data_IF_155633722678
#
_entry.id   IF_155633722678
#
_cell.length_a   1.000
_cell.length_b   1.000
_cell.length_c   1.000
_cell.angle_alpha   90.00
_cell.angle_beta   90.00
_cell.angle_gamma   90.00
#
_symmetry.space_group_name_H-M   'P 1'
#
loop_
_entity.id
_entity.type
_entity.pdbx_description
1 polymer ?
#
# COMPACT_ATOMS: atom_id res chain seq x y z
N UNK A 1 -1.29 14.93 5.59
CA UNK A 1 -1.80 14.31 4.46
C UNK A 1 -2.49 13.11 5.29
N UNK A 2 -3.52 12.29 4.84
CA UNK A 2 -4.12 10.91 5.14
C UNK A 2 -2.86 10.38 5.32
N UNK A 3 -2.14 10.39 6.41
CA UNK A 3 -1.18 9.05 7.04
C UNK A 3 -1.05 9.12 8.56
N UNK A 4 -0.93 7.97 9.18
CA UNK A 4 -0.68 8.01 10.83
C UNK A 4 0.34 8.92 11.13
N UNK A 5 0.77 9.40 12.28
CA UNK A 5 1.20 10.84 12.72
C UNK A 5 2.72 9.84 12.81
N UNK A 6 2.88 8.75 12.94
CA UNK A 6 4.98 8.49 12.78
C UNK A 6 5.19 8.30 11.37
N UNK A 7 4.44 8.74 10.12
CA UNK A 7 4.61 8.43 8.72
C UNK A 7 5.08 10.06 8.21
N UNK A 8 6.09 9.60 8.12
CA UNK A 8 6.60 11.22 7.06
C UNK A 8 6.22 11.37 5.74
N UNK A 9 6.02 12.00 5.08
CA UNK A 9 5.65 12.30 3.95
C UNK A 9 6.53 13.67 3.48
N UNK A 10 6.83 13.44 1.86
CA UNK A 10 7.54 14.23 2.03
C UNK A 10 7.20 15.78 1.38
N UNK A 11 7.60 16.48 1.06
CA UNK A 11 6.74 18.07 0.64
C UNK A 11 5.88 17.83 -0.80
N UNK A 12 6.33 17.45 -1.90
CA UNK A 12 6.16 16.88 -2.95
C UNK A 12 5.10 15.66 -3.01
N UNK A 13 4.79 15.12 -1.59
CA UNK A 13 3.53 14.03 -1.79
C UNK A 13 4.10 12.57 -2.10
N UNK A 14 5.64 12.56 -3.33
CA UNK A 14 6.16 11.14 -3.70
C UNK A 14 6.88 10.59 -2.67
N UNK A 15 6.94 11.11 -1.69
CA UNK A 15 8.02 10.00 -0.88
C UNK A 15 7.09 9.72 0.90
N UNK A 16 7.34 8.18 1.34
CA UNK A 16 7.28 8.17 2.95
C UNK A 16 8.27 7.16 3.21
N UNK A 17 8.09 7.52 4.40
CA UNK A 17 8.97 6.86 5.34
C UNK A 17 8.78 6.52 7.05
N UNK A 18 8.90 5.54 7.60
CA UNK A 18 8.17 5.37 8.56
C UNK A 18 8.82 4.56 9.25
N UNK A 19 9.66 5.19 11.02
CA UNK A 19 10.34 4.35 12.09
C UNK A 19 9.75 4.10 13.05
N UNK A 20 8.80 3.75 13.16
CA UNK A 20 8.06 2.90 14.25
C UNK A 20 8.53 1.61 13.84
N UNK A 21 8.56 0.85 15.31
CA UNK A 21 9.40 -0.65 15.09
C UNK A 21 8.28 -1.62 15.59
N UNK A 22 6.97 -1.05 15.91
CA UNK A 22 6.38 -2.34 16.37
C UNK A 22 5.03 -1.94 16.10
N UNK A 23 4.37 -1.02 14.87
CA UNK A 23 3.48 -1.01 14.63
C UNK A 23 3.60 -1.26 12.91
N UNK A 24 2.28 -0.92 12.42
CA UNK A 24 2.25 -1.23 10.82
C UNK A 24 1.42 0.26 10.73
N UNK A 25 1.71 1.36 10.24
CA UNK A 25 1.41 2.17 9.98
C UNK A 25 1.48 2.84 8.72
N UNK A 26 0.71 3.55 8.15
CA UNK A 26 0.64 3.90 6.51
C UNK A 26 0.12 4.96 6.12
N UNK A 27 -0.11 5.37 4.91
CA UNK A 27 -0.19 7.01 4.49
C UNK A 27 -1.60 6.41 2.83
N UNK A 28 -1.99 7.05 2.89
CA UNK A 28 -2.86 7.27 1.28
C UNK A 28 -2.77 8.40 0.46
N UNK A 29 -2.67 8.01 -0.55
CA UNK A 29 -2.39 9.08 -1.77
C UNK A 29 -3.87 10.13 -2.16
N UNK A 30 -3.74 10.77 -2.88
CA UNK A 30 -5.12 11.17 -3.11
C UNK A 30 -4.81 11.59 -5.21
N UNK A 31 -5.84 11.84 -5.77
CA UNK A 31 -7.49 11.87 -5.72
C UNK A 31 -8.00 10.09 -5.19
N UNK A 32 -9.08 9.55 -4.65
CA UNK A 32 -9.41 8.77 -4.90
C UNK A 32 -10.17 8.30 -6.25
N UNK A 33 -10.38 6.87 -6.28
CA UNK A 33 -10.70 6.56 -7.63
C UNK A 33 -11.98 6.17 -7.22
N UNK A 34 -12.97 6.75 -7.98
CA UNK A 34 -14.54 6.76 -8.07
C UNK A 34 -15.09 5.53 -8.97
N UNK A 35 -14.12 5.82 -10.58
CA UNK A 35 -14.90 4.67 -11.64
C UNK A 35 -13.61 4.78 -12.47
N UNK A 36 -13.34 3.98 -13.21
CA UNK A 36 -12.22 4.09 -14.34
C UNK A 36 -11.46 2.73 -14.32
N UNK A 37 -10.53 2.99 -15.10
CA UNK A 37 -8.56 2.38 -14.94
C UNK A 37 -7.70 2.94 -14.59
N UNK A 38 -6.82 2.58 -13.05
CA UNK A 38 -5.57 3.68 -12.68
C UNK A 38 -4.64 2.54 -12.69
N UNK A 39 -3.63 3.33 -12.61
CA UNK A 39 -2.34 2.45 -12.12
C UNK A 39 -1.68 3.58 -10.98
N UNK A 40 -1.39 3.01 -10.16
CA UNK A 40 -0.29 3.63 -8.68
C UNK A 40 1.45 2.88 -9.17
N UNK A 41 2.18 3.25 -9.13
CA UNK A 41 3.69 2.43 -9.13
C UNK A 41 4.35 3.10 -7.75
N UNK A 42 5.15 2.26 -6.92
CA UNK A 42 5.86 2.21 -5.83
C UNK A 42 7.07 2.03 -5.88
N UNK A 43 8.21 2.86 -5.89
CA UNK A 43 9.44 2.31 -5.51
C UNK A 43 10.05 2.05 -4.23
N UNK A 44 10.57 0.76 -3.97
CA UNK A 44 11.52 0.50 -2.50
C UNK A 44 12.69 1.24 -2.44
N UNK A 45 12.57 2.22 -1.83
CA UNK A 45 14.09 3.05 -1.87
C UNK A 45 14.63 2.73 -0.70
N UNK A 46 14.30 2.01 0.04
CA UNK A 46 15.06 1.35 1.15
C UNK A 46 14.79 -0.06 1.90
N UNK A 47 15.49 -0.93 2.51
CA UNK A 47 15.08 -1.80 3.17
C UNK A 47 13.81 -1.96 4.04
N UNK A 48 13.36 -2.47 3.69
CA UNK A 48 12.11 -2.10 4.99
C UNK A 48 11.00 -3.43 4.41
N UNK A 49 10.05 -3.62 5.53
CA UNK A 49 8.69 -4.33 5.12
C UNK A 49 7.77 -3.44 5.05
N UNK A 50 6.83 -3.74 3.98
CA UNK A 50 6.35 -2.77 3.39
C UNK A 50 4.60 -3.66 2.81
N UNK A 51 3.42 -3.08 2.34
CA UNK A 51 2.43 -3.60 1.66
C UNK A 51 2.30 -2.28 1.08
N UNK A 52 1.84 -2.87 -0.17
CA UNK A 52 1.09 -1.37 -1.60
C UNK A 52 -0.05 -1.95 -1.55
N UNK A 53 -1.02 -1.06 -2.51
CA UNK A 53 -2.34 -1.28 -3.13
C UNK A 53 -3.38 -1.08 -2.78
N UNK A 54 -4.61 -0.75 -2.83
CA UNK A 54 -5.76 -0.24 -2.41
C UNK A 54 -6.68 0.02 -1.23
N UNK A 55 -7.00 1.28 -0.78
CA UNK A 55 -8.05 1.24 0.12
C UNK A 55 -9.10 2.05 -0.08
N UNK A 56 -10.32 2.16 1.08
CA UNK A 56 -11.28 2.16 1.08
C UNK A 56 -10.80 3.40 1.87
N UNK A 57 -11.32 4.90 1.67
CA UNK A 57 -11.34 5.80 2.67
C UNK A 57 -11.54 5.62 4.32
N UNK A 58 -12.57 4.87 4.67
CA UNK A 58 -12.69 4.35 5.94
C UNK A 58 -11.94 3.27 6.38
N UNK A 59 -11.03 2.53 5.62
CA UNK A 59 -9.94 1.77 5.95
C UNK A 59 -9.21 1.72 6.65
N UNK A 60 -8.74 0.53 7.41
CA UNK A 60 -7.27 0.97 8.48
C UNK A 60 -6.23 1.16 7.48
N UNK A 61 -4.95 2.44 7.95
CA UNK A 61 -3.89 2.60 7.16
C UNK A 61 -3.19 1.18 7.61
N UNK A 62 -3.16 -0.21 8.15
CA UNK A 62 -2.45 -0.99 8.22
C UNK A 62 -3.14 -2.16 7.14
N UNK A 63 -2.66 -2.03 6.13
CA UNK A 63 -3.62 -2.16 4.62
C UNK A 63 -3.77 -3.75 4.25
N UNK A 64 -4.59 -4.13 4.23
CA UNK A 64 -4.79 -5.99 4.13
C UNK A 64 -5.60 -6.12 5.35
N UNK A 65 -5.53 -5.71 7.07
CA UNK A 65 -5.68 -5.97 8.12
C UNK A 65 -7.03 -5.97 8.40
N UNK A 66 -8.02 -5.50 7.24
CA UNK A 66 -9.56 -5.65 7.31
C UNK A 66 -10.63 -5.90 5.88
N UNK A 67 -11.26 -5.58 5.89
CA UNK A 67 -12.13 -6.10 4.81
C UNK A 67 -12.22 -4.92 3.47
N UNK A 68 -11.45 -3.31 4.22
CA UNK A 68 -11.69 -2.37 3.18
C UNK A 68 -10.40 -2.18 2.51
N UNK A 69 -9.50 -3.01 2.56
CA UNK A 69 -8.03 -2.76 1.75
C UNK A 69 -7.54 -3.92 1.38
N UNK A 70 -7.06 -4.03 -0.20
CA UNK A 70 -6.27 -4.62 -0.73
C UNK A 70 -4.66 -4.84 -0.51
N UNK A 71 -4.28 -5.27 -0.05
CA UNK A 71 -2.46 -5.04 -0.05
C UNK A 71 -1.40 -6.58 -0.33
N UNK A 72 -0.72 -5.82 -1.21
CA UNK A 72 0.87 -6.82 -1.34
C UNK A 72 1.62 -6.53 -0.91
N UNK A 73 2.42 -7.40 -0.05
CA UNK A 73 3.75 -7.43 0.78
C UNK A 73 5.17 -8.01 0.43
N UNK A 74 6.27 -7.44 0.61
CA UNK A 74 7.57 -7.62 0.00
C UNK A 74 7.89 -9.46 0.28
N UNK A 75 7.25 -10.16 1.32
CA UNK A 75 7.28 -11.32 1.62
C UNK A 75 6.17 -12.38 -0.04
N UNK A 76 5.92 -11.64 -0.75
CA UNK A 76 4.93 -12.36 -1.97
C UNK A 76 3.89 -12.94 -1.53
N UNK A 77 2.73 -12.12 -0.52
CA UNK A 77 1.88 -11.95 0.42
C UNK A 77 0.53 -10.97 -0.09
N UNK A 78 -0.22 -11.35 -0.81
CA UNK A 78 -1.72 -11.15 -0.46
C UNK A 78 -2.17 -10.65 0.54
N UNK A 79 -2.91 -9.54 0.64
CA UNK A 79 -3.37 -9.47 2.69
C UNK A 79 -5.42 -8.44 2.27
N UNK A 80 -5.82 -9.00 2.26
CA UNK A 80 -7.40 -8.77 2.94
C UNK A 80 -8.11 -9.58 3.74
N UNK A 81 -9.07 -8.37 4.41
CA UNK A 81 -9.84 -9.05 6.21
C UNK A 81 -8.42 -10.01 6.74
N UNK A 82 -7.58 -8.95 6.89
CA UNK A 82 -6.48 -9.97 7.79
C UNK A 82 -6.32 -11.23 7.63
N UNK A 83 -6.51 -11.73 6.48
CA UNK A 83 -6.02 -13.21 5.74
C UNK A 83 -5.24 -12.74 4.85
N UNK A 84 -3.65 -13.48 4.56
CA UNK A 84 -2.77 -13.44 4.14
C UNK A 84 -2.71 -14.66 3.02
N UNK A 85 -2.60 -14.86 1.80
CA UNK A 85 -2.35 -15.77 1.00
C UNK A 85 -0.84 -15.81 -0.23
N UNK A 86 0.05 -16.58 -0.18
CA UNK A 86 0.96 -16.38 -1.36
C UNK A 86 0.54 -16.00 -2.26
N UNK A 87 0.64 -15.17 -3.31
CA UNK A 87 0.69 -14.47 -4.48
C UNK A 87 1.94 -13.53 -4.99
N UNK A 88 2.56 -13.57 -6.20
CA UNK A 88 3.50 -12.98 -6.75
C UNK A 88 4.78 -13.42 -6.53
N UNK A 89 5.87 -12.00 -6.46
CA UNK A 89 7.20 -12.62 -5.99
C UNK A 89 7.54 -11.95 -4.93
N UNK A 90 8.24 -12.56 -4.17
CA UNK A 90 8.94 -11.77 -3.40
C UNK A 90 9.67 -10.35 -4.05
N UNK A 91 9.87 -9.28 -3.00
CA UNK A 91 10.45 -7.97 -3.22
C UNK A 91 11.19 -7.21 -1.99
N UNK A 92 10.78 -8.06 -0.90
CA UNK A 92 11.53 -7.38 0.11
C UNK A 92 13.20 -7.78 0.62
N UNK A 93 13.68 -6.82 0.42
CA UNK A 93 15.23 -6.23 0.45
C UNK A 93 15.85 -6.19 -0.81
N UNK A 94 14.99 -5.90 -1.68
CA UNK A 94 14.82 -6.00 -3.21
C UNK A 94 15.11 -3.99 -3.62
N UNK A 95 16.27 -2.94 -3.18
CA UNK A 95 15.64 -2.01 -2.90
C UNK A 95 15.86 -1.47 -5.04
N UNK A 96 14.92 -0.51 -4.92
CA UNK A 96 15.05 0.05 -6.69
C UNK A 96 13.88 -1.06 -7.40
N UNK A 97 13.03 -1.96 -6.39
CA UNK A 97 12.42 -2.59 -7.27
C UNK A 97 10.70 -1.50 -6.89
N UNK A 98 10.44 -1.72 -8.49
CA UNK A 98 9.30 -1.16 -8.98
C UNK A 98 7.71 -1.88 -9.02
N UNK A 99 6.71 -1.74 -7.35
CA UNK A 99 5.68 -2.35 -7.36
C UNK A 99 4.64 -1.44 -8.39
N UNK A 100 3.79 -1.79 -9.32
CA UNK A 100 2.65 -1.25 -10.40
C UNK A 100 1.49 -2.29 -9.55
N UNK A 101 0.40 -1.14 -9.35
CA UNK A 101 -1.06 -1.48 -8.52
C UNK A 101 -1.74 -0.70 -9.70
N UNK A 102 -2.63 -1.74 -10.33
CA UNK A 102 -3.40 -1.82 -11.52
C UNK A 102 -4.86 -1.83 -10.43
N UNK A 103 -6.19 -1.06 -10.66
CA UNK A 103 -7.14 -0.97 -10.24
C UNK A 103 -8.27 -0.56 -11.53
N UNK A 104 -8.99 -0.92 -11.60
CA UNK A 104 -10.28 -1.48 -12.30
C UNK A 104 -11.40 -0.98 -11.67
N UNK A 105 -11.93 -0.08 -11.91
CA UNK A 105 -13.84 -0.14 -10.91
C UNK A 105 -14.62 0.35 -12.23
N UNK A 106 -14.69 0.06 -13.33
CA UNK A 106 -15.45 0.69 -14.66
C UNK A 106 -16.83 -0.14 -14.14
N UNK A 107 -16.74 -1.51 -13.67
CA UNK A 107 -18.01 -2.11 -13.38
C UNK A 107 -18.34 -1.94 -11.60
N UNK A 108 -19.63 -1.69 -11.45
CA UNK A 108 -20.37 -1.10 -9.93
C UNK A 108 -20.14 -2.32 -9.08
N UNK A 109 -19.58 -3.34 -9.02
CA UNK A 109 -19.40 -4.86 -8.42
C UNK A 109 -19.13 -4.07 -6.74
#
# INVERSE_FOLDING_TARGET
ADADEEVDVSPDGARASCYARDAWLGVRGRPGVLHGTYQCEFEVEADCLLRVGWAAVNGRKALGTDDRSFGYGGTAMKSNGGRFEPYGEPHEGKIGAVITCLLDRRDAR
#
